data_IF_678981521697
#
_entry.id   IF_678981521697
#
_cell.length_a   1.000
_cell.length_b   1.000
_cell.length_c   1.000
_cell.angle_alpha   90.00
_cell.angle_beta   90.00
_cell.angle_gamma   90.00
#
_symmetry.space_group_name_H-M   'P 1'
#
loop_
_entity.id
_entity.type
_entity.pdbx_description
1 polymer ?
#
# COMPACT_ATOMS: atom_id res chain seq x y z
N UNK A 1 -22.28 6.54 4.00
CA UNK A 1 -22.57 6.19 3.02
C UNK A 1 -24.22 5.21 3.12
N UNK A 2 -24.22 4.61 4.76
CA UNK A 2 -25.50 3.90 4.79
C UNK A 2 -26.60 4.63 4.92
N UNK A 3 -27.51 5.48 4.19
CA UNK A 3 -28.44 6.47 4.01
C UNK A 3 -29.57 5.66 2.82
N UNK A 4 -28.83 5.79 2.03
CA UNK A 4 -29.43 4.51 0.92
C UNK A 4 -29.97 3.31 1.06
N UNK A 5 -28.78 2.89 1.93
CA UNK A 5 -29.13 0.64 2.11
C UNK A 5 -30.25 0.84 3.79
N UNK A 6 -30.42 2.29 4.24
CA UNK A 6 -31.41 2.30 5.24
C UNK A 6 -32.72 2.61 4.57
N UNK A 7 -33.07 3.53 3.51
CA UNK A 7 -34.10 3.99 2.75
C UNK A 7 -34.41 2.21 2.01
N UNK A 8 -33.55 1.85 1.47
CA UNK A 8 -33.97 0.36 0.80
C UNK A 8 -34.56 -0.49 1.72
N UNK A 9 -34.07 -0.68 2.96
CA UNK A 9 -34.42 -1.20 4.38
C UNK A 9 -35.47 -1.41 4.63
N UNK A 10 -35.62 0.05 4.49
CA UNK A 10 -37.13 0.99 5.45
C UNK A 10 -38.53 0.12 3.86
N UNK A 11 -38.03 -0.34 3.11
CA UNK A 11 -38.96 -0.61 1.48
C UNK A 11 -39.36 -1.73 1.81
N UNK A 12 -38.81 -3.09 3.13
CA UNK A 12 -38.76 -3.86 3.00
C UNK A 12 -37.89 -4.74 2.22
N UNK A 13 -36.54 -4.21 1.32
CA UNK A 13 -35.15 -4.86 0.55
C UNK A 13 -34.69 -5.38 1.68
N UNK A 14 -33.82 -6.57 1.85
CA UNK A 14 -33.02 -7.14 2.52
C UNK A 14 -31.78 -6.44 1.92
N UNK A 15 -30.79 -5.85 2.53
CA UNK A 15 -29.50 -5.10 2.41
C UNK A 15 -28.68 -6.02 2.87
N UNK A 16 -27.30 -6.36 1.80
CA UNK A 16 -26.24 -6.58 2.29
C UNK A 16 -25.10 -6.14 1.96
N UNK A 17 -24.19 -5.91 2.52
CA UNK A 17 -23.36 -5.23 2.54
C UNK A 17 -21.83 -5.72 2.09
N UNK A 18 -21.55 -6.03 1.05
CA UNK A 18 -20.21 -6.43 0.83
C UNK A 18 -19.14 -5.55 1.17
N UNK A 19 -17.86 -5.73 2.49
CA UNK A 19 -16.58 -5.26 1.81
C UNK A 19 -15.11 -6.06 2.00
N UNK A 20 -14.54 -5.17 2.23
CA UNK A 20 -12.83 -5.26 2.20
C UNK A 20 -12.65 -5.17 3.59
N UNK A 21 -11.66 -5.87 4.09
CA UNK A 21 -10.98 -5.60 5.31
C UNK A 21 -10.37 -4.51 5.43
N UNK A 22 -9.83 -3.90 4.75
CA UNK A 22 -9.46 -2.36 4.62
C UNK A 22 -10.19 -1.61 5.22
N UNK A 23 -10.15 -0.64 6.42
CA UNK A 23 -11.60 0.39 6.78
C UNK A 23 -12.33 -0.63 6.07
N UNK A 24 -12.67 -1.64 7.36
CA UNK A 24 -14.45 -2.60 7.32
C UNK A 24 -14.94 -1.73 7.94
N UNK A 25 -16.45 -1.72 7.64
CA UNK A 25 -17.82 -0.97 8.41
C UNK A 25 -17.46 -1.60 9.53
N UNK A 26 -18.44 -0.79 10.54
CA UNK A 26 -18.64 -1.32 12.32
C UNK A 26 -20.06 -1.88 12.30
N UNK A 27 -20.46 -3.21 11.93
CA UNK A 27 -22.05 -3.77 12.00
C UNK A 27 -22.76 -3.17 13.12
N UNK A 28 -21.72 -3.15 13.73
CA UNK A 28 -23.03 -2.51 15.35
C UNK A 28 -24.24 -1.62 15.04
N UNK A 29 -23.54 -0.39 13.94
CA UNK A 29 -24.49 0.60 13.61
C UNK A 29 -25.36 0.07 12.40
N UNK A 30 -25.39 -1.22 12.54
CA UNK A 30 -26.47 -1.38 11.59
C UNK A 30 -26.43 -2.81 11.57
N UNK A 31 -27.56 -3.16 12.62
CA UNK A 31 -28.03 -4.67 12.90
C UNK A 31 -28.63 -5.18 12.12
N UNK A 32 -29.60 -4.79 11.36
CA UNK A 32 -30.56 -4.70 10.26
C UNK A 32 -29.95 -5.42 9.05
N UNK A 33 -28.90 -4.98 8.94
CA UNK A 33 -27.89 -5.27 7.58
C UNK A 33 -26.91 -6.17 7.64
N UNK A 34 -27.10 -7.28 6.48
CA UNK A 34 -25.71 -8.09 6.07
C UNK A 34 -24.58 -7.61 6.13
N UNK A 35 -23.47 -8.11 6.65
CA UNK A 35 -21.93 -8.11 6.65
C UNK A 35 -21.72 -9.36 5.85
N UNK A 36 -20.66 -9.44 4.40
CA UNK A 36 -20.04 -10.22 4.31
C UNK A 36 -18.64 -9.72 3.68
N UNK A 37 -17.40 -10.05 4.75
CA UNK A 37 -16.29 -9.59 4.28
C UNK A 37 -15.83 -10.67 3.19
N UNK A 38 -14.93 -9.86 2.21
CA UNK A 38 -14.37 -10.68 1.09
C UNK A 38 -13.11 -10.26 1.14
N UNK A 39 -12.36 -11.00 0.65
CA UNK A 39 -10.52 -11.03 0.39
C UNK A 39 -10.23 -9.57 -0.49
N UNK A 40 -9.40 -8.95 -0.40
CA UNK A 40 -9.27 -7.78 -1.12
C UNK A 40 -8.60 -8.11 -2.49
N UNK A 41 -8.31 -9.64 -2.65
CA UNK A 41 -6.97 -10.43 -3.60
C UNK A 41 -5.63 -9.26 -3.41
N UNK A 42 -5.76 -8.98 -2.07
CA UNK A 42 -3.99 -8.15 -1.97
C UNK A 42 -2.83 -9.09 -1.82
N UNK A 43 -1.85 -8.84 -2.36
CA UNK A 43 -0.69 -9.74 -1.46
C UNK A 43 -0.71 -9.72 -0.67
N UNK A 44 0.11 -10.91 0.26
CA UNK A 44 -0.02 -10.77 1.81
C UNK A 44 1.37 -9.88 2.11
N UNK A 45 1.44 -9.09 3.33
CA UNK A 45 1.82 -8.11 3.97
C UNK A 45 3.85 -7.93 3.89
N UNK A 46 4.69 -7.80 2.91
CA UNK A 46 6.03 -8.23 3.36
C UNK A 46 6.66 -7.26 4.63
N UNK A 47 6.09 -7.74 6.09
CA UNK A 47 6.54 -7.35 7.14
C UNK A 47 8.39 -7.28 7.59
N UNK A 48 8.71 -7.72 6.59
CA UNK A 48 10.63 -7.72 6.31
C UNK A 48 10.98 -6.03 6.63
N UNK A 49 9.68 -5.41 5.51
CA UNK A 49 10.14 -3.73 5.73
C UNK A 49 10.60 -3.18 6.36
N UNK A 50 9.81 -3.21 8.14
CA UNK A 50 9.52 -2.92 9.17
C UNK A 50 10.91 -3.16 9.71
N UNK A 51 11.34 -3.72 10.13
CA UNK A 51 12.88 -4.58 10.29
C UNK A 51 14.10 -3.98 9.38
N UNK A 52 13.58 -3.83 8.47
CA UNK A 52 14.34 -3.01 7.02
C UNK A 52 14.58 -1.21 7.98
N UNK A 53 13.43 -1.02 7.86
CA UNK A 53 13.37 0.34 8.25
C UNK A 53 13.80 1.04 9.36
N UNK A 54 13.19 0.18 10.39
CA UNK A 54 14.04 0.30 12.05
C UNK A 54 15.83 0.31 11.87
N UNK A 55 16.30 0.08 11.04
CA UNK A 55 17.72 0.71 10.50
C UNK A 55 18.15 2.06 10.16
N UNK A 56 17.37 2.58 9.93
CA UNK A 56 17.62 4.00 9.46
C UNK A 56 17.09 4.89 10.41
N UNK A 57 17.29 6.39 10.60
CA UNK A 57 17.29 6.82 10.82
C UNK A 57 15.49 7.78 10.75
N UNK A 58 15.32 8.05 11.70
CA UNK A 58 13.99 9.17 11.46
C UNK A 58 13.86 9.80 10.70
N UNK A 59 12.58 9.36 9.83
CA UNK A 59 12.27 10.43 8.50
C UNK A 59 12.98 10.62 7.38
N UNK A 60 14.49 9.50 7.22
CA UNK A 60 15.08 9.52 6.27
C UNK A 60 14.95 8.64 5.08
N UNK A 61 13.97 8.02 5.20
CA UNK A 61 13.74 6.78 4.44
C UNK A 61 12.35 7.39 3.62
N UNK A 62 12.54 7.41 1.82
CA UNK A 62 11.20 8.09 1.01
C UNK A 62 10.22 6.46 1.04
N UNK A 63 9.18 6.47 1.34
CA UNK A 63 8.19 5.92 1.01
C UNK A 63 7.86 6.36 -0.66
N UNK A 64 7.45 5.12 -1.42
CA UNK A 64 7.20 5.20 -2.59
C UNK A 64 5.99 3.76 -2.86
N UNK A 65 4.84 4.58 -3.27
CA UNK A 65 3.79 3.35 -3.70
C UNK A 65 2.44 4.18 -4.50
N UNK A 66 2.25 3.52 -5.66
CA UNK A 66 1.51 3.98 -6.70
C UNK A 66 -0.15 3.33 -6.34
N UNK A 67 -0.77 3.14 -5.38
CA UNK A 67 -1.77 2.81 -5.03
C UNK A 67 -2.53 1.49 -5.74
N UNK A 68 -3.61 1.19 -5.73
CA UNK A 68 -4.06 -0.35 -6.41
C UNK A 68 -4.38 0.02 -7.63
N UNK A 69 -4.22 1.23 -8.45
CA UNK A 69 -5.16 0.85 -9.80
C UNK A 69 -4.61 1.73 -10.48
N UNK A 70 -3.02 1.27 -10.27
CA UNK A 70 -1.72 1.74 -11.19
C UNK A 70 -1.70 0.92 -12.36
N UNK A 71 -1.32 1.19 -13.51
CA UNK A 71 -1.44 1.04 -13.97
C UNK A 71 -0.55 0.84 -15.30
N UNK A 72 1.14 0.88 -15.37
CA UNK A 72 2.45 1.82 -15.96
C UNK A 72 3.03 1.24 -16.86
N UNK A 73 3.67 1.92 -17.76
CA UNK A 73 4.28 1.61 -18.54
C UNK A 73 5.64 1.48 -18.20
N UNK A 74 6.31 0.22 -18.79
CA UNK A 74 8.24 -0.06 -18.75
C UNK A 74 8.48 1.06 -18.61
N UNK A 75 8.34 2.20 -19.45
CA UNK A 75 9.70 3.25 -19.69
C UNK A 75 8.93 3.85 -18.24
N UNK A 76 8.14 4.15 -17.67
CA UNK A 76 7.48 4.94 -16.19
C UNK A 76 8.25 4.43 -15.31
N UNK A 77 7.81 3.16 -15.04
CA UNK A 77 8.76 2.08 -13.75
C UNK A 77 10.23 2.38 -14.01
N UNK A 78 11.15 2.28 -15.36
CA UNK A 78 12.02 2.82 -15.57
C UNK A 78 12.78 4.16 -14.96
N UNK A 79 11.81 5.27 -15.02
CA UNK A 79 12.12 6.67 -14.76
C UNK A 79 11.78 7.03 -13.26
N UNK A 80 10.85 5.76 -12.60
CA UNK A 80 11.13 6.22 -11.13
C UNK A 80 12.35 5.64 -10.87
N UNK A 81 12.52 4.32 -11.07
CA UNK A 81 13.72 3.46 -10.56
C UNK A 81 15.09 5.19 -10.41
N UNK A 82 15.19 5.11 -11.69
CA UNK A 82 16.28 6.24 -11.93
C UNK A 82 16.38 6.51 -11.12
N UNK A 83 15.26 8.01 -11.21
CA UNK A 83 14.73 8.72 -9.70
C UNK A 83 15.20 8.54 -8.45
N UNK A 84 15.02 7.16 -8.23
CA UNK A 84 14.97 6.95 -6.77
C UNK A 84 16.34 6.74 -6.58
N UNK A 85 16.91 6.18 -7.32
CA UNK A 85 18.63 5.69 -7.41
C UNK A 85 19.73 7.13 -7.58
N UNK A 86 18.95 8.02 -8.31
CA UNK A 86 19.58 9.33 -8.50
C UNK A 86 18.82 10.08 -6.70
N UNK A 87 18.44 9.99 -6.50
CA UNK A 87 17.94 10.75 -4.77
C UNK A 87 19.37 10.84 -3.59
N UNK A 88 20.68 9.21 -3.85
CA UNK A 88 21.05 9.74 -2.60
C UNK A 88 20.30 8.61 -1.52
N UNK A 89 19.00 8.98 -1.19
CA UNK A 89 18.85 8.50 0.05
C UNK A 89 18.18 7.24 0.18
N UNK A 90 18.06 6.37 1.21
CA UNK A 90 17.67 5.22 1.30
C UNK A 90 15.82 5.48 0.90
N UNK A 91 15.56 4.07 -0.23
CA UNK A 91 14.03 4.12 0.07
C UNK A 91 13.08 2.74 -0.01
N UNK A 92 11.84 2.32 0.84
CA UNK A 92 11.21 1.63 0.46
C UNK A 92 10.01 1.90 -0.36
N UNK A 93 9.69 1.19 -1.65
CA UNK A 93 9.43 1.07 -2.86
C UNK A 93 8.10 -0.03 -2.78
N UNK A 94 6.88 0.17 -3.23
CA UNK A 94 5.95 -1.17 -3.36
C UNK A 94 5.84 -0.98 -4.37
N UNK A 95 6.25 -2.27 -5.18
CA UNK A 95 6.13 -2.20 -7.02
C UNK A 95 4.88 -3.17 -7.10
N UNK A 96 4.03 -3.76 -7.41
CA UNK A 96 2.88 -4.73 -7.08
C UNK A 96 3.54 -5.79 -8.57
N UNK A 97 3.28 -6.89 -8.34
CA UNK A 97 2.85 -7.56 -9.83
C UNK A 97 1.38 -7.32 -10.33
N UNK A 98 1.67 -7.24 -11.69
CA UNK A 98 0.72 -7.02 -12.50
C UNK A 98 0.46 -5.38 -12.33
N UNK A 99 1.19 -4.19 -11.92
CA UNK A 99 0.99 -3.12 -12.13
C UNK A 99 1.95 -2.18 -13.23
N UNK A 100 2.67 -3.43 -14.09
CA UNK A 100 3.31 -2.93 -15.46
C UNK A 100 2.82 -3.64 -16.40
N UNK A 101 2.12 -3.11 -17.25
CA UNK A 101 1.84 -3.42 -18.69
C UNK A 101 2.22 -4.51 -19.70
N UNK A 102 2.11 -5.78 -19.83
CA UNK A 102 2.49 -6.78 -20.56
C UNK A 102 3.60 -7.43 -19.88
N UNK A 103 3.76 -7.09 -18.54
CA UNK A 103 4.65 -8.17 -17.77
C UNK A 103 4.08 -9.04 -17.10
N UNK A 104 4.72 -9.73 -16.60
CA UNK A 104 4.40 -11.05 -16.05
C UNK A 104 4.78 -10.66 -14.51
N UNK A 105 6.13 -9.82 -14.55
CA UNK A 105 6.49 -9.73 -12.82
C UNK A 105 6.34 -8.44 -13.03
N UNK A 106 7.20 -7.78 -11.98
CA UNK A 106 7.81 -6.59 -11.67
C UNK A 106 9.65 -7.14 -12.51
N UNK A 107 9.95 -6.42 -13.35
CA UNK A 107 11.30 -6.74 -13.71
C UNK A 107 12.14 -5.02 -13.71
N UNK A 108 12.82 -5.08 -12.99
CA UNK A 108 13.64 -3.58 -12.36
C UNK A 108 14.44 -3.92 -13.29
N UNK A 109 15.03 -1.91 -14.07
CA UNK A 109 15.96 -1.65 -14.65
C UNK A 109 17.14 -2.95 -14.52
N UNK A 110 18.06 -2.74 -15.73
CA UNK A 110 19.25 -3.62 -15.24
C UNK A 110 20.25 -2.21 -14.31
N UNK A 111 20.99 -2.96 -13.97
CA UNK A 111 21.90 -2.14 -13.19
C UNK A 111 21.07 -1.49 -11.77
N UNK A 112 19.80 -1.85 -11.99
CA UNK A 112 19.60 -0.64 -10.51
C UNK A 112 19.71 -1.04 -9.62
N UNK A 113 19.81 -2.41 -9.13
CA UNK A 113 19.76 -3.04 -7.87
C UNK A 113 21.60 -2.98 -7.38
N UNK A 114 22.41 -2.76 -8.39
CA UNK A 114 23.82 -2.64 -8.22
C UNK A 114 24.24 -0.87 -7.66
N UNK A 115 23.40 -0.24 -8.57
CA UNK A 115 23.61 1.31 -7.94
C UNK A 115 23.11 1.25 -6.56
N UNK A 116 21.68 1.34 -6.28
CA UNK A 116 20.87 1.32 -5.22
C UNK A 116 21.24 0.18 -3.47
N UNK A 117 22.21 -0.55 -3.84
CA UNK A 117 22.96 -1.18 -2.89
C UNK A 117 23.09 -0.89 -1.46
N UNK A 118 22.02 -1.61 -0.80
CA UNK A 118 22.59 -1.32 1.00
C UNK A 118 21.61 0.36 1.13
N UNK A 119 20.53 0.44 0.07
CA UNK A 119 19.72 1.90 0.49
C UNK A 119 18.45 1.33 -0.10
N UNK A 120 18.21 0.24 -0.74
CA UNK A 120 16.94 -0.42 -1.23
C UNK A 120 16.15 -0.96 -0.61
N UNK A 121 14.59 -1.01 -0.68
CA UNK A 121 14.04 -2.05 -0.14
C UNK A 121 12.98 -1.88 -1.07
N UNK A 122 12.25 -2.88 -2.09
CA UNK A 122 11.54 -2.72 -2.84
C UNK A 122 10.91 -4.41 -2.40
N UNK A 123 9.34 -4.21 -2.51
CA UNK A 123 8.19 -5.49 -2.08
C UNK A 123 7.29 -5.07 -2.71
N UNK A 124 6.68 -6.06 -3.33
CA UNK A 124 5.08 -6.43 -3.23
C UNK A 124 3.86 -5.55 -2.52
N UNK A 125 4.25 -6.12 -1.13
CA UNK A 125 3.01 -5.07 -0.38
C UNK A 125 3.65 -4.86 0.82
N UNK A 126 3.21 -4.10 1.25
CA UNK A 126 4.09 -3.18 2.63
C UNK A 126 2.97 -3.12 3.82
N UNK A 127 2.81 -2.81 4.98
CA UNK A 127 1.84 -2.63 6.18
C UNK A 127 1.87 -1.29 5.78
N UNK A 128 0.96 -0.62 4.99
CA UNK A 128 1.16 0.95 4.79
C UNK A 128 0.68 2.13 5.62
N UNK A 129 0.35 1.70 6.60
CA UNK A 129 -0.33 2.50 8.01
C UNK A 129 0.80 2.57 8.69
N UNK A 130 1.68 1.25 9.22
CA UNK A 130 2.36 1.35 9.63
C UNK A 130 3.67 1.79 9.59
N UNK A 131 4.21 1.65 7.94
CA UNK A 131 4.96 2.34 7.49
C UNK A 131 4.66 3.77 7.43
N UNK A 132 3.71 4.22 7.37
CA UNK A 132 3.33 5.93 7.36
C UNK A 132 3.67 6.36 8.77
N UNK A 133 3.32 5.73 9.99
CA UNK A 133 3.53 6.00 10.96
C UNK A 133 4.96 5.61 11.81
N UNK A 134 5.74 5.04 10.84
CA UNK A 134 7.26 4.90 11.42
C UNK A 134 7.95 5.94 11.19
N UNK A 135 7.12 7.28 10.02
CA UNK A 135 8.42 7.92 9.62
C UNK A 135 7.86 9.40 10.33
N UNK A 136 6.25 9.47 11.07
CA UNK A 136 5.91 10.37 11.83
C UNK A 136 6.42 10.09 13.28
N UNK A 137 6.30 8.96 13.62
CA UNK A 137 6.80 8.95 15.50
C UNK A 137 7.92 9.08 15.64
N UNK A 138 8.94 9.35 14.75
CA UNK A 138 10.53 9.78 14.87
C UNK A 138 10.83 11.79 14.87
N UNK A 139 9.84 12.35 14.24
CA UNK A 139 9.34 13.49 14.75
C UNK A 139 9.04 13.84 16.12
N UNK A 140 9.70 13.96 16.97
CA UNK A 140 9.48 13.95 18.56
C UNK A 140 8.62 15.41 18.79
N UNK A 141 7.11 14.98 19.16
CA UNK A 141 6.92 15.81 20.14
C UNK A 141 7.10 15.67 21.34
N UNK A 142 8.54 16.68 21.41
CA UNK A 142 9.01 16.87 22.81
C UNK A 142 8.58 18.68 22.68
N UNK A 143 7.91 18.86 23.59
CA UNK A 143 7.71 20.44 23.86
C UNK A 143 6.60 20.23 24.90
#
# INVERSE_FOLDING_TARGET
>A
MFQLATLLFQRGFSVTVIHTLLNAPDPSGHPHFRFVAIDDGLPEEDRSCMAWLDRHPAGSVIYVSFCSLADMEKEELAEVAWRLAGSGQPFLWVVRLGSVRGEAGVELPAGFVDETQGREMVVAWAPQVEVLLHTVSNSSYSD
#
